data_IF_622945410013
#
_entry.id   IF_622945410013
#
_cell.length_a   1.000
_cell.length_b   1.000
_cell.length_c   1.000
_cell.angle_alpha   90.00
_cell.angle_beta   90.00
_cell.angle_gamma   90.00
#
_symmetry.space_group_name_H-M   'P 1'
#
loop_
_entity.id
_entity.type
_entity.pdbx_description
1 polymer ?
#
# COMPACT_ATOMS: atom_id res chain seq x y z
N UNK A 1 45.58 -9.15 -23.05
CA UNK A 1 43.84 -8.59 -23.40
C UNK A 1 43.78 -8.97 -21.82
N UNK A 2 42.93 -8.31 -20.97
CA UNK A 2 42.99 -8.02 -19.46
C UNK A 2 41.70 -8.58 -18.74
N UNK A 3 41.94 -9.28 -18.20
CA UNK A 3 40.83 -10.62 -17.34
C UNK A 3 40.33 -9.23 -16.00
N UNK A 4 41.16 -8.04 -16.34
CA UNK A 4 39.80 -7.09 -15.43
C UNK A 4 38.61 -6.42 -16.46
N UNK A 5 39.06 -6.26 -17.74
CA UNK A 5 38.38 -5.47 -18.67
C UNK A 5 37.04 -6.83 -18.74
N UNK A 6 37.25 -8.07 -19.08
CA UNK A 6 36.16 -9.03 -18.89
C UNK A 6 35.47 -9.01 -17.40
N UNK A 7 35.37 -8.69 -16.38
CA UNK A 7 35.36 -8.66 -14.80
C UNK A 7 34.66 -7.18 -15.07
N UNK A 8 35.28 -6.08 -15.56
CA UNK A 8 34.33 -4.52 -15.33
C UNK A 8 33.22 -4.68 -16.39
N UNK A 9 33.18 -5.47 -17.44
CA UNK A 9 32.38 -5.48 -18.51
C UNK A 9 30.94 -6.76 -18.50
N UNK A 10 31.68 -7.39 -17.31
CA UNK A 10 31.25 -8.58 -17.12
C UNK A 10 29.79 -8.19 -15.61
N UNK A 11 30.34 -7.33 -14.69
CA UNK A 11 29.84 -6.14 -13.56
C UNK A 11 28.73 -5.46 -14.42
N UNK A 12 29.18 -4.65 -14.99
CA UNK A 12 28.65 -3.54 -15.91
C UNK A 12 27.07 -4.00 -17.22
N UNK A 13 27.29 -5.41 -16.86
CA UNK A 13 26.26 -6.71 -18.04
C UNK A 13 24.95 -6.92 -16.82
N UNK A 14 25.77 -7.34 -15.58
CA UNK A 14 25.19 -7.51 -14.41
C UNK A 14 23.78 -6.89 -13.86
N UNK A 15 24.54 -5.13 -13.50
CA UNK A 15 23.70 -3.81 -13.84
C UNK A 15 22.50 -3.65 -14.25
N UNK A 16 22.17 -4.43 -15.20
CA UNK A 16 21.02 -3.91 -15.61
C UNK A 16 20.06 -5.16 -16.04
N UNK A 17 19.75 -6.00 -15.10
CA UNK A 17 18.59 -6.57 -14.85
C UNK A 17 18.16 -5.73 -13.01
N UNK A 18 17.56 -4.46 -12.49
CA UNK A 18 17.31 -4.10 -11.70
C UNK A 18 15.89 -4.85 -11.63
N UNK A 19 15.21 -6.24 -11.22
CA UNK A 19 14.09 -6.35 -11.52
C UNK A 19 12.98 -5.17 -10.77
N UNK A 20 12.59 -4.77 -11.51
CA UNK A 20 11.17 -3.98 -11.51
C UNK A 20 10.23 -4.67 -11.15
N UNK A 21 9.21 -4.25 -10.00
CA UNK A 21 8.14 -4.66 -9.81
C UNK A 21 7.01 -3.61 -10.30
N UNK A 22 5.95 -3.40 -11.03
CA UNK A 22 4.95 -2.82 -10.87
C UNK A 22 3.84 -3.64 -10.18
N UNK A 23 3.48 -2.50 -9.60
CA UNK A 23 2.34 -2.59 -8.74
C UNK A 23 1.23 -1.69 -9.06
N UNK A 24 -0.19 -2.21 -9.32
CA UNK A 24 -1.14 -1.41 -9.12
C UNK A 24 -1.89 -1.61 -7.96
N UNK A 25 -1.99 -0.48 -7.66
CA UNK A 25 -3.66 -0.42 -6.18
C UNK A 25 -4.61 0.32 -6.94
N UNK A 26 -5.48 -0.61 -6.79
CA UNK A 26 -7.34 0.06 -7.19
C UNK A 26 -8.02 0.30 -6.23
N UNK A 27 -8.39 1.15 -5.39
CA UNK A 27 -9.37 1.34 -4.93
C UNK A 27 -10.57 1.81 -5.52
N UNK A 28 -11.40 0.89 -5.42
CA UNK A 28 -12.83 1.59 -5.86
C UNK A 28 -13.78 1.83 -4.99
N UNK A 29 -14.30 3.01 -5.03
CA UNK A 29 -15.10 3.96 -3.95
C UNK A 29 -16.82 3.92 -4.61
N UNK A 30 -16.98 2.72 -5.37
CA UNK A 30 -18.77 2.84 -6.16
C UNK A 30 -19.30 2.64 -5.61
N UNK A 31 -19.37 2.09 -3.89
CA UNK A 31 -20.38 1.17 -3.58
C UNK A 31 -20.83 2.07 -2.01
N UNK A 32 -19.44 2.80 -1.85
CA UNK A 32 -19.28 4.01 -0.80
C UNK A 32 -20.00 5.28 -1.03
N UNK A 33 -20.88 5.72 -0.32
CA UNK A 33 -21.15 7.25 0.36
C UNK A 33 -20.53 8.26 0.19
N UNK A 34 -19.19 7.76 0.57
CA UNK A 34 -18.54 8.56 1.34
C UNK A 34 -17.18 9.21 0.44
N UNK A 35 -16.89 10.15 0.29
CA UNK A 35 -15.55 10.44 -0.62
C UNK A 35 -14.26 10.20 0.19
N UNK A 36 -13.44 9.96 -0.23
CA UNK A 36 -12.18 9.85 0.19
C UNK A 36 -10.86 10.99 0.24
N UNK A 37 -10.42 11.42 1.11
CA UNK A 37 -9.74 13.14 1.13
C UNK A 37 -8.44 12.85 1.69
N UNK A 38 -7.47 14.00 0.68
CA UNK A 38 -5.86 14.08 1.85
C UNK A 38 -5.21 12.91 1.81
N UNK A 39 -5.62 12.38 0.35
CA UNK A 39 -4.28 10.90 -0.55
C UNK A 39 -2.90 11.45 0.00
N UNK A 40 -2.71 9.91 0.87
CA UNK A 40 -1.38 10.21 1.70
C UNK A 40 -0.20 8.85 0.90
N UNK A 41 0.80 8.43 0.85
CA UNK A 41 1.67 7.47 0.71
C UNK A 41 3.01 7.26 1.77
N UNK A 42 3.06 6.30 2.49
CA UNK A 42 4.42 5.72 3.11
C UNK A 42 5.15 4.78 2.19
N UNK A 43 5.98 5.06 1.61
CA UNK A 43 6.86 4.08 0.88
C UNK A 43 7.84 3.67 1.34
N UNK A 44 8.46 1.90 1.26
CA UNK A 44 8.78 1.44 1.89
C UNK A 44 10.23 1.49 0.83
N UNK A 45 11.48 1.25 1.63
CA UNK A 45 12.39 1.41 0.52
C UNK A 45 12.56 1.17 -0.99
N UNK A 46 12.89 1.76 -2.03
CA UNK A 46 13.04 1.44 -3.60
C UNK A 46 11.77 1.47 -4.47
N UNK A 47 10.78 1.75 -3.15
CA UNK A 47 9.68 1.95 -4.24
C UNK A 47 9.30 3.97 -4.54
N UNK A 48 8.55 3.74 -5.45
CA UNK A 48 7.86 4.97 -6.39
C UNK A 48 6.91 5.02 -6.55
N UNK A 49 6.30 5.77 -6.95
CA UNK A 49 4.84 6.16 -7.47
C UNK A 49 5.02 6.71 -8.75
N UNK A 50 4.96 6.29 -10.21
CA UNK A 50 4.91 5.94 -11.35
C UNK A 50 3.98 7.79 -11.28
N UNK A 51 2.53 7.78 -11.06
CA UNK A 51 1.71 8.78 -10.98
C UNK A 51 1.64 9.71 -10.26
N UNK A 52 0.95 11.14 -9.98
CA UNK A 52 0.81 11.38 -8.50
C UNK A 52 -0.18 10.74 -7.97
N UNK A 53 -0.38 10.39 -6.67
CA UNK A 53 -1.25 10.02 -5.73
C UNK A 53 -2.43 10.82 -5.73
N UNK A 54 -3.79 10.18 -5.81
CA UNK A 54 -5.01 10.59 -5.99
C UNK A 54 -5.52 11.25 -4.68
N UNK A 55 -5.14 12.93 -4.98
CA UNK A 55 -5.61 13.60 -3.49
C UNK A 55 -7.13 13.02 -2.90
N UNK A 56 -7.71 12.78 -3.95
CA UNK A 56 -9.32 12.54 -3.81
C UNK A 56 -10.17 11.60 -4.55
N UNK A 57 -10.74 10.83 -3.44
CA UNK A 57 -11.58 9.81 -4.65
C UNK A 57 -13.09 10.11 -4.23
N UNK A 58 -14.13 10.74 -5.17
CA UNK A 58 -14.85 10.74 -5.26
C UNK A 58 -15.97 9.73 -4.81
N UNK A 59 -16.96 9.43 -4.29
CA UNK A 59 -18.31 8.40 -3.83
C UNK A 59 -18.32 8.28 -6.04
N UNK A 60 -18.77 6.64 -5.84
CA UNK A 60 -18.83 6.61 -7.40
C UNK A 60 -18.04 6.11 -8.13
N UNK A 61 -16.76 6.87 -7.63
CA UNK A 61 -15.41 6.80 -8.53
C UNK A 61 -14.53 5.76 -8.01
N UNK A 62 -13.24 5.13 -9.06
CA UNK A 62 -12.32 4.49 -8.61
C UNK A 62 -11.18 4.81 -9.17
N UNK A 63 -10.37 4.70 -8.74
CA UNK A 63 -8.66 5.45 -8.73
C UNK A 63 -8.02 4.43 -8.79
N UNK A 64 -6.84 4.62 -9.57
CA UNK A 64 -5.77 3.56 -9.30
C UNK A 64 -4.54 4.01 -9.43
N UNK A 65 -3.88 3.32 -8.09
CA UNK A 65 -2.29 4.23 -7.94
C UNK A 65 -1.38 3.39 -8.58
N UNK A 66 -0.71 3.42 -9.56
CA UNK A 66 0.67 2.81 -10.16
C UNK A 66 2.30 3.18 -9.53
N UNK A 67 2.93 2.34 -8.82
CA UNK A 67 3.85 2.08 -8.10
C UNK A 67 4.88 1.20 -8.82
N UNK A 68 6.24 1.46 -8.93
CA UNK A 68 7.63 0.95 -9.17
C UNK A 68 7.92 0.45 -8.16
N UNK A 69 8.83 -0.50 -8.27
CA UNK A 69 9.60 -0.76 -6.86
C UNK A 69 10.86 -1.62 -7.46
N UNK A 70 12.10 -0.66 -7.25
CA UNK A 70 13.73 -1.21 -7.98
C UNK A 70 14.20 -2.86 -6.73
N UNK A 71 13.87 -3.01 -6.36
CA UNK A 71 13.84 -3.96 -5.51
C UNK A 71 12.59 -5.43 -5.16
N UNK A 72 12.70 -6.59 -5.34
CA UNK A 72 12.21 -7.58 -5.26
C UNK A 72 11.24 -7.41 -3.94
N UNK A 73 11.28 -6.98 -3.36
CA UNK A 73 10.45 -6.55 -1.85
C UNK A 73 10.10 -5.61 -1.47
N UNK A 74 8.80 -5.13 -2.35
CA UNK A 74 8.30 -3.99 -1.55
C UNK A 74 7.04 -4.31 -0.24
N UNK A 75 6.95 -2.63 0.19
CA UNK A 75 5.93 -2.73 0.96
C UNK A 75 5.69 -1.07 1.48
N UNK A 76 4.15 -0.92 1.77
CA UNK A 76 3.91 1.05 1.95
C UNK A 76 2.37 0.78 2.15
N UNK A 77 2.05 1.59 2.82
CA UNK A 77 0.49 2.19 3.05
C UNK A 77 0.30 3.23 2.00
N UNK A 78 -0.82 3.44 1.67
CA UNK A 78 -2.20 4.52 1.34
C UNK A 78 -2.86 4.70 2.50
N UNK A 79 -2.94 6.11 2.83
CA UNK A 79 -4.33 6.65 3.38
C UNK A 79 -4.86 8.00 2.89
N UNK A 80 -6.34 7.46 3.22
CA UNK A 80 -7.36 8.62 2.94
C UNK A 80 -7.84 9.10 4.19
N UNK A 81 -8.74 10.60 4.41
CA UNK A 81 -9.24 10.68 5.24
C UNK A 81 -10.62 10.25 4.80
N UNK A 82 -11.71 9.80 5.59
CA UNK A 82 -13.07 9.33 5.04
C UNK A 82 -14.20 10.89 5.40
N UNK A 83 -14.63 11.11 4.25
CA UNK A 83 -15.51 12.43 4.38
C UNK A 83 -14.79 13.46 5.34
N UNK A 84 -16.00 14.36 5.93
CA UNK A 84 -15.12 14.86 7.23
C UNK A 84 -15.17 14.55 8.32
N UNK A 85 -15.37 13.25 8.45
CA UNK A 85 -15.36 12.72 10.04
C UNK A 85 -14.51 12.71 10.99
N UNK A 86 -14.67 13.11 11.68
CA UNK A 86 -13.81 12.91 13.09
C UNK A 86 -13.65 12.96 14.36
N UNK A 87 -13.36 12.39 15.26
CA UNK A 87 -13.47 12.24 16.72
C UNK A 87 -12.12 12.93 17.69
N UNK A 88 -12.55 13.98 18.65
CA UNK A 88 -11.52 14.47 18.75
C UNK A 88 -10.65 15.59 18.29
N UNK A 89 -10.97 15.72 16.91
CA UNK A 89 -10.43 16.53 16.09
C UNK A 89 -9.67 15.96 14.91
N UNK A 90 -9.45 14.47 15.14
CA UNK A 90 -8.63 13.76 14.71
C UNK A 90 -9.32 13.00 13.31
N UNK A 91 -9.08 12.57 12.13
CA UNK A 91 -9.80 12.39 11.02
C UNK A 91 -10.07 10.87 11.23
N UNK A 92 -10.98 10.35 10.95
CA UNK A 92 -11.28 8.63 10.33
C UNK A 92 -10.82 8.78 9.10
N UNK A 93 -9.72 7.36 9.69
CA UNK A 93 -8.57 7.23 8.13
C UNK A 93 -9.11 5.70 7.48
N UNK A 94 -9.28 5.32 6.35
CA UNK A 94 -9.05 4.63 5.48
C UNK A 94 -7.49 3.96 5.40
N UNK A 95 -6.43 2.81 5.74
CA UNK A 95 -5.78 2.45 5.36
C UNK A 95 -5.22 1.17 4.67
N UNK A 96 -4.48 1.71 3.50
CA UNK A 96 -3.98 0.29 2.67
C UNK A 96 -3.34 -0.40 2.55
N UNK A 97 -2.57 -1.47 3.65
CA UNK A 97 -1.01 -1.66 3.79
C UNK A 97 -0.96 -2.97 2.42
N UNK A 98 0.16 -2.91 2.13
CA UNK A 98 0.42 -4.07 1.36
C UNK A 98 2.07 -4.44 1.70
N UNK A 99 1.94 -5.77 1.17
CA UNK A 99 4.04 -6.26 1.07
C UNK A 99 3.61 -6.98 0.02
N UNK A 100 4.72 -7.50 -0.93
CA UNK A 100 5.50 -7.69 -1.97
C UNK A 100 6.43 -9.02 -1.56
N UNK A 101 6.06 -9.82 -1.81
CA UNK A 101 6.94 -10.92 -0.90
C UNK A 101 8.04 -11.48 -2.09
N UNK A 102 8.99 -11.95 -1.86
CA UNK A 102 10.07 -12.66 -2.74
C UNK A 102 9.42 -14.14 -3.11
N UNK A 103 9.40 -14.37 -1.25
CA UNK A 103 8.91 -16.13 -1.19
C UNK A 103 7.81 -16.17 0.00
N UNK A 104 6.83 -17.01 -1.05
CA UNK A 104 5.79 -17.09 -0.25
C UNK A 104 4.47 -15.78 -0.63
N UNK A 105 3.45 -15.93 -0.04
CA UNK A 105 2.44 -14.81 -0.48
C UNK A 105 2.62 -13.32 -0.30
N UNK A 106 1.94 -12.79 -1.50
CA UNK A 106 1.86 -11.37 -1.02
C UNK A 106 0.66 -11.20 -0.02
N UNK A 107 0.84 -10.03 0.94
CA UNK A 107 0.56 -9.57 2.04
C UNK A 107 -0.38 -8.62 1.72
N UNK A 108 -1.91 -8.12 2.28
CA UNK A 108 -2.67 -6.71 2.11
C UNK A 108 -3.25 -6.50 3.94
N UNK A 109 -3.95 -5.46 4.07
CA UNK A 109 -4.47 -5.45 5.33
C UNK A 109 -5.23 -4.35 4.84
N UNK A 110 -6.47 -4.15 5.42
CA UNK A 110 -7.12 -2.38 5.16
C UNK A 110 -7.59 -2.65 6.71
N UNK A 111 -7.67 -1.08 7.53
CA UNK A 111 -7.89 -0.59 8.38
C UNK A 111 -8.61 0.88 8.49
N UNK A 112 -9.87 0.65 8.99
CA UNK A 112 -10.60 1.81 9.24
C UNK A 112 -10.24 2.44 10.70
N UNK A 113 -9.95 3.26 11.09
CA UNK A 113 -9.75 4.00 12.60
C UNK A 113 -9.43 5.40 12.57
N UNK A 114 -8.85 6.01 14.03
CA UNK A 114 -8.04 6.93 14.75
C UNK A 114 -6.87 6.93 14.84
N UNK A 115 -6.03 7.87 14.75
CA UNK A 115 -3.87 7.64 14.89
C UNK A 115 -4.17 7.17 16.74
N UNK A 116 -5.30 7.33 17.18
CA UNK A 116 -5.18 6.80 18.52
C UNK A 116 -5.56 5.54 19.12
N UNK A 117 -5.92 4.96 18.03
CA UNK A 117 -6.44 3.53 18.05
C UNK A 117 -4.76 2.56 18.70
N UNK A 118 -5.33 1.77 19.63
CA UNK A 118 -4.45 0.92 20.23
C UNK A 118 -3.76 0.34 18.82
N UNK A 119 -4.40 -0.32 18.33
CA UNK A 119 -3.51 -0.90 16.83
C UNK A 119 -3.69 -0.43 15.75
N UNK A 120 -3.19 1.36 15.59
CA UNK A 120 -2.89 1.96 14.42
C UNK A 120 -1.47 1.65 13.49
N UNK A 121 -1.48 1.54 12.66
CA UNK A 121 -0.62 0.82 11.90
C UNK A 121 -0.32 2.23 11.27
N UNK A 122 0.84 2.27 12.09
CA UNK A 122 2.26 3.87 11.58
C UNK A 122 2.98 3.25 10.88
N UNK A 123 3.71 4.27 10.55
CA UNK A 123 5.29 3.78 9.51
C UNK A 123 5.88 2.68 9.65
N UNK A 124 6.58 2.86 11.14
CA UNK A 124 7.35 2.22 11.82
C UNK A 124 7.13 0.96 12.27
N UNK A 125 5.56 0.26 12.70
CA UNK A 125 5.51 -0.85 12.88
C UNK A 125 4.91 -1.70 10.89
N UNK A 126 4.69 -0.59 10.27
CA UNK A 126 4.13 -1.56 8.95
C UNK A 126 4.46 -2.79 8.60
N UNK A 127 6.30 -2.69 8.35
CA UNK A 127 6.36 -3.92 7.65
C UNK A 127 6.30 -5.53 9.02
N UNK A 128 5.98 -5.09 10.13
CA UNK A 128 5.89 -5.85 11.62
C UNK A 128 4.58 -6.61 11.27
N UNK A 129 3.32 -5.03 11.31
CA UNK A 129 1.98 -5.54 11.08
C UNK A 129 1.83 -6.19 9.73
N UNK A 130 2.40 -6.36 8.85
CA UNK A 130 1.98 -6.96 7.43
C UNK A 130 2.27 -8.21 7.49
N UNK A 131 3.39 -8.39 8.40
CA UNK A 131 3.85 -9.62 8.96
C UNK A 131 3.03 -10.59 9.84
N UNK A 132 2.25 -9.92 10.80
CA UNK A 132 1.53 -10.52 11.52
C UNK A 132 -0.12 -10.61 11.13
N UNK A 133 -0.29 -9.57 10.67
CA UNK A 133 -1.81 -9.34 10.03
C UNK A 133 -2.05 -9.32 8.78
N UNK A 134 -1.30 -9.56 8.16
CA UNK A 134 -1.26 -9.81 6.61
C UNK A 134 -2.57 -10.75 5.92
N UNK A 135 -3.09 -10.43 4.69
CA UNK A 135 -4.36 -11.26 4.53
C UNK A 135 -5.29 -11.74 5.08
N UNK A 136 -5.62 -10.41 6.53
CA UNK A 136 -6.35 -10.47 7.12
C UNK A 136 -7.82 -9.79 6.55
N UNK A 137 -8.02 -9.41 5.80
CA UNK A 137 -8.86 -8.74 4.71
C UNK A 137 -10.42 -8.93 5.26
N UNK A 138 -11.12 -9.75 6.07
CA UNK A 138 -12.06 -9.94 6.37
C UNK A 138 -12.82 -10.37 8.21
N UNK A 139 -11.65 -9.14 9.07
CA UNK A 139 -12.00 -9.12 10.16
C UNK A 139 -13.49 -7.65 10.36
N UNK A 140 -14.08 -8.21 9.87
CA UNK A 140 -16.06 -7.83 9.63
C UNK A 140 -15.95 -7.54 11.34
N UNK A 141 -15.64 -7.10 11.99
CA UNK A 141 -16.25 -6.49 13.06
C UNK A 141 -15.65 -5.16 13.59
N UNK A 142 -14.47 -4.97 13.30
CA UNK A 142 -14.21 -3.25 13.81
C UNK A 142 -14.67 -2.20 12.52
N UNK A 143 -14.84 -2.62 11.10
CA UNK A 143 -15.80 -2.11 10.05
C UNK A 143 -17.51 -1.62 10.43
N UNK A 144 -17.93 -2.74 10.92
CA UNK A 144 -19.06 -2.45 11.29
C UNK A 144 -19.20 -1.08 12.23
N UNK A 145 -18.59 -0.79 13.20
CA UNK A 145 -18.63 0.37 13.88
C UNK A 145 -19.14 1.70 12.70
N UNK A 146 -18.42 1.53 11.91
CA UNK A 146 -18.63 2.32 10.70
C UNK A 146 -19.50 2.29 9.55
N UNK A 147 -19.95 1.38 9.91
CA UNK A 147 -20.86 1.03 8.72
C UNK A 147 -20.47 0.77 7.28
N UNK A 148 -18.81 0.05 6.96
CA UNK A 148 -18.21 0.61 5.68
C UNK A 148 -18.20 -1.08 5.51
N UNK A 149 -18.63 -1.84 4.54
CA UNK A 149 -17.89 -2.74 4.56
C UNK A 149 -16.31 -2.66 3.25
N UNK A 150 -15.97 -3.58 3.36
CA UNK A 150 -13.92 -3.92 2.39
C UNK A 150 -13.98 -5.14 1.79
N UNK A 151 -13.82 -5.16 0.98
CA UNK A 151 -13.67 -6.22 -0.09
C UNK A 151 -11.92 -6.22 -0.64
N UNK A 152 -11.11 -6.97 -0.39
CA UNK A 152 -9.66 -6.72 -0.93
C UNK A 152 -8.88 -8.45 -1.56
N UNK A 153 -8.29 -7.89 -2.47
CA UNK A 153 -7.19 -9.16 -2.32
C UNK A 153 -5.99 -8.39 -3.22
N UNK A 154 -4.97 -9.31 -3.06
CA UNK A 154 -3.80 -9.40 -4.36
C UNK A 154 -3.26 -10.35 -4.61
N UNK A 155 -2.91 -10.14 -6.19
CA UNK A 155 -2.01 -11.25 -6.80
C UNK A 155 -0.49 -11.74 -6.00
N UNK A 156 -0.23 -12.57 -6.36
CA UNK A 156 0.88 -13.28 -6.26
C UNK A 156 2.37 -13.39 -7.02
N UNK A 157 1.52 -12.79 -8.27
CA UNK A 157 2.51 -12.54 -9.40
C UNK A 157 1.63 -13.56 -10.50
#
# INVERSE_FOLDING_TARGET
MSIQESLILSAAKFTKNILINRITININNTQSRNTLHHGRSVLGIGNKLITPLPVMINRRETESIKLESTIKKAYGIVTYEIDDRCEDSLPLLLIVGRKISIIGKNKWFVFIGYETDPDFPDERSINEYLKENGNTGSNTLDFKAHSTTIDGSINDG
#
